data_IF_614159915351
#
_entry.id   IF_614159915351
#
_cell.length_a   1.000
_cell.length_b   1.000
_cell.length_c   1.000
_cell.angle_alpha   90.00
_cell.angle_beta   90.00
_cell.angle_gamma   90.00
#
_symmetry.space_group_name_H-M   'P 1'
#
loop_
_entity.id
_entity.type
_entity.pdbx_description
1 polymer ?
#
# COMPACT_ATOMS: atom_id res chain seq x y z
N UNK A 1 -8.50 21.48 10.59
CA UNK A 1 -7.55 22.63 11.54
C UNK A 1 -8.53 23.03 12.32
N UNK A 2 -9.56 23.52 12.43
CA UNK A 2 -10.75 24.36 13.88
C UNK A 2 -10.51 23.37 15.06
N UNK A 3 -10.52 22.23 14.85
CA UNK A 3 -10.21 21.10 16.08
C UNK A 3 -8.73 21.39 16.91
N UNK A 4 -7.49 21.05 15.61
CA UNK A 4 -6.21 21.56 16.11
C UNK A 4 -6.15 23.01 17.23
N UNK A 5 -6.97 23.97 16.61
CA UNK A 5 -6.80 25.15 17.24
C UNK A 5 -7.19 25.37 18.33
N UNK A 6 -8.46 24.54 18.55
CA UNK A 6 -9.49 24.25 20.17
C UNK A 6 -8.95 23.67 21.01
N UNK A 7 -7.60 22.59 20.17
CA UNK A 7 -7.23 21.74 21.60
C UNK A 7 -5.64 22.52 21.54
N UNK A 8 -5.69 23.91 21.39
CA UNK A 8 -4.50 24.69 21.93
C UNK A 8 -3.58 24.48 21.04
N UNK A 9 -3.06 24.02 19.76
CA UNK A 9 -2.16 23.97 18.69
C UNK A 9 -2.15 25.42 18.56
N UNK A 10 -0.80 26.06 18.60
CA UNK A 10 -0.10 27.16 18.44
C UNK A 10 0.12 27.56 16.67
N UNK A 11 -0.32 29.02 16.39
CA UNK A 11 -0.71 29.71 15.24
C UNK A 11 0.73 28.97 14.57
N UNK A 12 1.06 28.14 12.83
CA UNK A 12 1.84 28.21 12.14
C UNK A 12 2.33 26.62 12.57
N UNK A 13 1.89 25.86 13.98
CA UNK A 13 2.18 24.88 14.06
C UNK A 13 1.44 23.45 12.74
N UNK A 14 0.43 23.92 12.56
CA UNK A 14 -0.33 22.81 11.50
C UNK A 14 -0.63 23.94 10.24
N UNK A 15 -0.89 23.70 8.98
CA UNK A 15 -0.87 24.89 7.82
C UNK A 15 -1.43 23.57 7.03
N UNK A 16 -2.44 24.09 6.18
CA UNK A 16 -3.40 23.64 5.19
C UNK A 16 -3.25 24.50 4.29
N UNK A 17 -2.69 23.65 2.88
CA UNK A 17 -2.51 24.10 1.44
C UNK A 17 -3.11 22.99 0.51
N UNK A 18 -4.12 23.61 -0.01
CA UNK A 18 -5.00 22.62 -0.88
C UNK A 18 -4.62 23.21 -2.18
N UNK A 19 -4.63 22.16 -3.47
CA UNK A 19 -4.47 22.24 -4.54
C UNK A 19 -3.98 21.04 -5.63
N UNK A 20 -3.51 21.24 -6.76
CA UNK A 20 -3.28 20.03 -7.70
C UNK A 20 -1.50 20.29 -7.45
N UNK A 21 -1.30 19.36 -8.99
CA UNK A 21 0.03 18.77 -9.13
C UNK A 21 1.24 20.20 -9.07
N UNK A 22 0.98 21.25 -9.18
CA UNK A 22 1.66 22.97 -9.09
C UNK A 22 2.12 22.88 -7.90
N UNK A 23 0.61 22.61 -7.05
CA UNK A 23 0.70 23.20 -5.83
C UNK A 23 1.97 22.13 -5.06
N UNK A 24 1.68 21.18 -5.67
CA UNK A 24 2.62 19.64 -5.03
C UNK A 24 4.03 19.77 -5.28
N UNK A 25 3.79 20.45 -6.05
CA UNK A 25 5.45 20.45 -6.58
C UNK A 25 6.15 21.74 -6.52
N UNK A 26 5.77 22.36 -5.89
CA UNK A 26 5.93 24.18 -5.25
C UNK A 26 6.14 23.90 -3.64
N UNK A 27 5.54 23.17 -3.23
CA UNK A 27 5.85 22.22 -1.55
C UNK A 27 7.14 21.60 -1.58
N UNK A 28 7.21 20.84 -2.68
CA UNK A 28 8.02 19.52 -2.66
C UNK A 28 9.50 20.61 -2.82
N UNK A 29 9.43 21.91 -3.48
CA UNK A 29 10.33 22.19 -3.96
C UNK A 29 10.94 23.33 -2.60
N UNK A 30 10.21 23.89 -1.43
CA UNK A 30 11.25 24.40 -0.76
C UNK A 30 12.09 24.24 0.12
N UNK A 31 13.54 25.47 -0.02
CA UNK A 31 14.49 25.03 0.57
C UNK A 31 14.59 24.42 1.76
N UNK A 32 13.56 25.45 2.78
CA UNK A 32 13.64 25.26 4.17
C UNK A 32 12.57 24.15 4.70
N UNK A 33 12.49 22.94 3.22
CA UNK A 33 11.55 21.77 4.00
C UNK A 33 12.77 20.87 4.32
N UNK A 34 12.71 20.24 6.04
CA UNK A 34 12.77 19.23 6.72
C UNK A 34 12.72 17.91 6.32
N UNK A 35 11.41 17.92 5.63
CA UNK A 35 10.93 16.40 5.70
C UNK A 35 9.99 16.73 4.34
N UNK A 36 9.93 15.57 3.81
CA UNK A 36 8.77 15.38 2.96
C UNK A 36 8.17 13.51 2.95
N UNK A 37 6.80 13.34 3.80
CA UNK A 37 5.87 12.75 3.84
C UNK A 37 5.11 12.85 2.75
N UNK A 38 5.13 11.39 2.11
CA UNK A 38 4.21 11.29 0.40
C UNK A 38 3.51 10.14 0.35
N UNK A 39 2.10 10.22 0.14
CA UNK A 39 1.27 8.95 -0.26
C UNK A 39 0.96 9.33 -1.44
N UNK A 40 1.31 8.29 -2.68
CA UNK A 40 0.89 8.28 -3.98
C UNK A 40 1.04 7.61 -4.93
N UNK A 41 0.88 7.74 -6.06
CA UNK A 41 1.33 6.66 -7.37
C UNK A 41 3.34 6.63 -7.52
N UNK A 42 3.70 5.36 -7.44
CA UNK A 42 5.43 4.71 -7.31
C UNK A 42 6.03 6.05 -8.71
N UNK A 43 5.13 6.05 -9.28
CA UNK A 43 6.07 6.97 -10.28
C UNK A 43 5.91 8.46 -9.91
N UNK A 44 4.97 9.35 -9.09
CA UNK A 44 5.68 10.44 -8.32
C UNK A 44 6.47 10.24 -6.74
N UNK A 45 6.52 9.23 -6.40
CA UNK A 45 7.49 8.55 -4.96
C UNK A 45 8.79 8.53 -6.02
N UNK A 46 9.14 8.01 -7.23
CA UNK A 46 10.33 8.30 -7.82
C UNK A 46 11.10 9.25 -8.45
N UNK A 47 9.95 11.02 -8.77
CA UNK A 47 10.37 11.79 -8.79
C UNK A 47 10.61 12.75 -7.94
N UNK A 48 10.05 12.43 -6.76
CA UNK A 48 10.14 12.92 -5.17
C UNK A 48 11.74 12.42 -4.80
N UNK A 49 11.37 11.70 -4.87
CA UNK A 49 13.20 10.72 -4.33
C UNK A 49 14.51 11.15 -5.22
N UNK A 50 13.99 11.28 -6.40
CA UNK A 50 15.11 11.62 -7.66
C UNK A 50 15.51 13.91 -7.14
N UNK A 51 14.42 14.16 -6.76
CA UNK A 51 14.31 15.26 -6.96
C UNK A 51 15.17 15.79 -5.33
N UNK A 52 15.03 15.15 -4.46
CA UNK A 52 15.77 14.88 -2.89
C UNK A 52 17.05 14.08 -3.17
N UNK A 53 17.57 13.54 -4.04
CA UNK A 53 18.91 12.45 -3.98
C UNK A 53 20.10 13.52 -3.16
N UNK A 54 20.00 14.53 -3.67
CA UNK A 54 21.41 15.43 -3.38
C UNK A 54 21.31 16.52 -2.02
N UNK A 55 19.92 15.82 -1.15
CA UNK A 55 19.57 16.59 0.34
C UNK A 55 19.34 15.89 1.21
N UNK A 56 21.01 14.88 1.41
CA UNK A 56 20.71 13.76 2.39
C UNK A 56 20.22 14.42 3.90
N UNK A 57 20.09 15.84 3.98
CA UNK A 57 19.64 16.51 5.47
C UNK A 57 18.28 16.37 5.26
N UNK A 58 17.33 15.63 4.45
CA UNK A 58 16.28 16.09 4.04
C UNK A 58 15.23 14.91 4.71
N UNK A 59 14.38 14.28 4.93
CA UNK A 59 13.70 13.39 5.60
C UNK A 59 12.74 12.90 4.19
N UNK A 60 12.71 12.14 3.83
CA UNK A 60 12.20 11.17 2.66
C UNK A 60 10.86 10.07 2.92
N UNK A 61 10.18 9.92 3.16
CA UNK A 61 9.26 9.28 3.41
C UNK A 61 7.82 8.71 2.34
N UNK A 62 7.98 7.51 1.76
CA UNK A 62 7.35 7.24 0.59
C UNK A 62 6.36 6.28 0.74
N UNK A 63 5.09 6.32 0.82
CA UNK A 63 4.06 5.44 0.93
C UNK A 63 3.57 5.74 -0.67
N UNK A 64 3.50 4.21 -1.17
CA UNK A 64 3.23 4.29 -2.51
C UNK A 64 2.34 3.19 -2.86
N UNK A 65 2.05 3.19 -3.88
CA UNK A 65 0.95 1.65 -4.50
C UNK A 65 1.34 0.56 -4.39
N UNK A 66 0.45 -0.36 -4.93
CA UNK A 66 0.66 -1.54 -4.86
C UNK A 66 0.31 -2.82 -5.76
N UNK A 67 0.90 -3.57 -6.44
CA UNK A 67 0.18 -4.90 -6.74
C UNK A 67 -0.14 -6.17 -6.16
N UNK A 68 -0.60 -5.84 -5.49
CA UNK A 68 -0.99 -6.81 -4.12
C UNK A 68 -1.80 -8.22 -4.38
N UNK A 69 -1.19 -9.02 -4.53
CA UNK A 69 -1.18 -10.47 -4.33
C UNK A 69 -2.52 -11.38 -2.99
N UNK A 70 -3.84 -11.54 -3.72
CA UNK A 70 -4.73 -12.42 -2.10
C UNK A 70 -4.53 -13.17 -2.95
N UNK A 71 -4.21 -14.74 -2.27
CA UNK A 71 -3.74 -16.34 -2.24
C UNK A 71 -4.91 -16.62 -1.99
N UNK A 72 -6.01 -17.66 -2.92
CA UNK A 72 -6.90 -18.39 -2.10
C UNK A 72 -6.34 -19.61 -2.63
N UNK A 73 -6.13 -20.41 -1.51
CA UNK A 73 -5.43 -21.72 -1.02
C UNK A 73 -6.44 -22.96 -1.00
N UNK A 74 -7.51 -22.43 0.16
CA UNK A 74 -8.72 -23.97 0.82
C UNK A 74 -9.69 -23.14 1.21
N UNK A 75 -10.88 -22.74 1.31
CA UNK A 75 -11.73 -22.34 1.57
C UNK A 75 -13.41 -23.18 1.99
N UNK A 76 -12.80 -23.07 3.55
CA UNK A 76 -13.97 -24.25 4.31
C UNK A 76 -15.32 -23.84 4.25
N UNK A 77 -15.50 -22.44 3.74
CA UNK A 77 -16.41 -21.62 3.91
C UNK A 77 -16.04 -20.64 2.15
N UNK A 78 -17.10 -20.62 1.22
CA UNK A 78 -16.70 -20.37 -0.03
C UNK A 78 -17.37 -18.56 -0.08
N UNK A 79 -18.37 -18.72 1.02
CA UNK A 79 -19.20 -16.96 1.12
C UNK A 79 -18.55 -16.32 1.88
N UNK A 80 -17.97 -16.64 2.79
CA UNK A 80 -16.87 -16.07 3.24
C UNK A 80 -15.60 -15.74 3.06
N UNK A 81 -15.03 -16.36 2.16
CA UNK A 81 -14.08 -16.51 0.76
C UNK A 81 -14.20 -15.36 0.01
N UNK A 82 -15.24 -15.78 -0.72
CA UNK A 82 -15.86 -14.51 -1.98
C UNK A 82 -15.98 -13.03 -1.00
N UNK A 83 -16.62 -12.53 0.26
CA UNK A 83 -16.66 -11.36 0.78
C UNK A 83 -15.50 -10.81 1.34
N UNK A 84 -14.70 -11.63 1.54
CA UNK A 84 -13.21 -11.39 2.26
C UNK A 84 -12.03 -10.80 0.63
N UNK A 85 -12.37 -11.47 -0.62
CA UNK A 85 -12.07 -11.08 -1.27
C UNK A 85 -12.48 -9.52 -2.13
N UNK A 86 -13.73 -9.48 -2.09
CA UNK A 86 -15.11 -7.91 -2.36
C UNK A 86 -14.48 -7.35 -1.88
N UNK A 87 -13.98 -7.14 -0.24
CA UNK A 87 -13.63 -6.52 0.57
C UNK A 87 -12.44 -6.19 0.20
N UNK A 88 -11.13 -6.66 0.09
CA UNK A 88 -9.84 -6.85 -0.68
C UNK A 88 -9.81 -6.11 -1.66
N UNK A 89 -10.38 -6.36 -2.64
CA UNK A 89 -10.24 -5.68 -3.74
C UNK A 89 -11.57 -4.77 -4.57
N UNK A 90 -12.57 -4.36 -3.90
CA UNK A 90 -13.65 -3.53 -4.47
C UNK A 90 -13.70 -2.58 -3.44
N UNK A 91 -13.54 -2.52 -2.25
CA UNK A 91 -13.99 -1.40 -1.42
C UNK A 91 -13.53 -0.29 -1.84
N UNK A 92 -14.15 0.83 -1.48
CA UNK A 92 -13.65 1.99 -1.85
C UNK A 92 -13.71 2.25 -3.81
N UNK A 93 -14.40 1.51 -4.29
CA UNK A 93 -13.67 0.98 -5.46
C UNK A 93 -12.32 0.75 -6.14
N UNK A 94 -11.65 -0.10 -5.16
CA UNK A 94 -10.59 -0.45 -5.56
C UNK A 94 -9.57 0.56 -5.42
N UNK A 95 -9.85 1.70 -4.88
CA UNK A 95 -9.10 2.76 -4.74
C UNK A 95 -8.00 3.02 -3.28
N UNK A 96 -7.68 1.97 -3.00
CA UNK A 96 -6.82 1.87 -1.79
C UNK A 96 -5.43 1.16 -2.06
N UNK A 97 -4.27 1.68 -1.88
CA UNK A 97 -2.72 1.19 -1.78
C UNK A 97 -2.77 -0.32 -1.67
N UNK A 98 -3.23 -1.23 -0.34
CA UNK A 98 -3.86 -1.80 0.36
C UNK A 98 -4.37 -3.11 -0.56
N UNK A 99 -6.03 -2.37 -1.96
CA UNK A 99 -6.36 -3.37 -2.54
C UNK A 99 -5.88 -4.82 -3.27
N UNK A 100 -6.34 -5.31 -3.08
CA UNK A 100 -6.19 -7.07 -4.08
C UNK A 100 -6.01 -6.40 -5.84
N UNK A 101 -5.14 -6.52 -6.29
CA UNK A 101 -5.06 -6.56 -7.58
C UNK A 101 -4.99 -7.98 -8.53
N UNK A 102 -3.89 -8.92 -7.54
CA UNK A 102 -3.49 -10.26 -8.19
C UNK A 102 -4.67 -10.85 -7.41
N UNK A 103 -5.69 -11.98 -7.61
CA UNK A 103 -5.77 -13.11 -7.13
C UNK A 103 -5.19 -14.71 -7.70
N UNK A 104 -4.24 -15.14 -7.19
CA UNK A 104 -3.78 -15.83 -6.94
C UNK A 104 -4.98 -17.82 -6.37
N UNK A 105 -5.13 -18.49 -6.99
CA UNK A 105 -6.21 -19.29 -7.24
C UNK A 105 -6.12 -20.42 -7.73
N UNK A 106 -6.12 -21.41 -6.34
CA UNK A 106 -5.59 -22.89 -6.41
C UNK A 106 -6.60 -23.61 -7.71
N UNK A 107 -5.72 -24.30 -8.37
CA UNK A 107 -6.45 -25.04 -9.41
C UNK A 107 -7.20 -26.26 -9.07
N UNK A 108 -8.50 -26.71 -9.90
CA UNK A 108 -9.18 -27.63 -9.56
C UNK A 108 -10.62 -26.84 -8.99
N UNK A 109 -11.77 -28.22 -8.74
CA UNK A 109 -13.02 -28.28 -8.76
C UNK A 109 -13.06 -27.09 -7.65
N UNK A 110 -12.20 -26.80 -6.27
CA UNK A 110 -12.68 -25.51 -5.55
C UNK A 110 -12.68 -24.35 -5.82
N UNK A 111 -11.39 -24.27 -6.36
CA UNK A 111 -11.14 -22.95 -7.14
C UNK A 111 -12.12 -22.41 -8.19
N UNK A 112 -12.65 -23.11 -8.98
CA UNK A 112 -13.52 -23.16 -10.21
C UNK A 112 -15.10 -22.75 -9.12
N UNK A 113 -15.31 -23.25 -8.00
CA UNK A 113 -16.66 -23.19 -7.53
C UNK A 113 -16.43 -21.43 -6.51
N UNK A 114 -15.14 -21.59 -6.37
CA UNK A 114 -14.65 -19.86 -5.48
C UNK A 114 -15.30 -19.13 -6.62
N UNK A 115 -14.52 -19.47 -7.79
CA UNK A 115 -14.52 -18.18 -9.01
C UNK A 115 -15.70 -17.88 -9.27
N UNK A 116 -16.54 -19.13 -9.78
CA UNK A 116 -18.08 -18.94 -10.55
C UNK A 116 -18.88 -17.89 -9.48
N UNK A 117 -18.51 -18.11 -7.86
CA UNK A 117 -19.45 -17.52 -6.86
C UNK A 117 -18.65 -16.19 -6.47
N UNK A 118 -17.35 -15.94 -6.77
CA UNK A 118 -16.93 -14.47 -6.72
C UNK A 118 -17.95 -13.70 -8.01
N UNK A 119 -17.64 -14.38 -8.84
CA UNK A 119 -18.63 -13.37 -10.42
C UNK A 119 -19.44 -13.46 -10.08
N UNK A 120 -20.44 -14.25 -9.49
CA UNK A 120 -21.93 -13.89 -9.32
C UNK A 120 -22.41 -13.37 -8.03
N UNK A 121 -21.46 -13.40 -7.37
CA UNK A 121 -21.77 -12.15 -6.16
C UNK A 121 -21.35 -10.28 -6.72
N UNK A 122 -20.17 -10.43 -7.29
CA UNK A 122 -19.25 -8.90 -8.14
C UNK A 122 -20.50 -8.38 -9.24
N UNK A 123 -20.72 -9.43 -10.03
CA UNK A 123 -22.03 -8.45 -10.63
C UNK A 123 -23.39 -8.29 -10.63
N UNK A 124 -23.51 -8.48 -9.23
CA UNK A 124 -24.76 -7.57 -8.48
C UNK A 124 -24.10 -6.19 -7.41
N UNK A 125 -23.04 -5.95 -7.39
CA UNK A 125 -22.23 -5.20 -6.98
C UNK A 125 -22.20 -3.47 -7.74
N UNK A 126 -23.52 -3.08 -7.40
CA UNK A 126 -23.93 -1.36 -8.38
C UNK A 126 -23.23 -0.40 -7.59
N UNK A 127 -22.20 0.30 -8.03
CA UNK A 127 -21.43 1.53 -7.42
C UNK A 127 -22.94 2.74 -7.87
N UNK A 128 -22.95 3.45 -6.23
CA UNK A 128 -23.58 4.54 -6.53
C UNK A 128 -23.18 6.09 -5.79
N UNK A 129 -23.77 6.62 -5.41
CA UNK A 129 -23.34 8.08 -4.70
C UNK A 129 -23.86 7.71 -3.48
N UNK A 130 -23.48 8.30 -2.39
CA UNK A 130 -23.03 7.99 -0.57
C UNK A 130 -24.71 8.44 0.00
N UNK A 131 -25.49 8.63 -1.18
CA UNK A 131 -27.14 9.37 -0.64
C UNK A 131 -27.92 8.15 -1.49
N UNK A 132 -27.88 7.31 -2.25
CA UNK A 132 -28.65 6.39 -2.99
C UNK A 132 -29.41 5.55 -1.77
N UNK A 133 -30.35 5.42 -2.30
CA UNK A 133 -30.87 4.01 -1.66
C UNK A 133 -31.44 2.66 -2.80
N UNK A 134 -30.83 1.41 -2.65
CA UNK A 134 -30.68 1.10 -0.88
C UNK A 134 -29.00 1.25 -1.36
N UNK A 135 -28.54 1.69 0.03
CA UNK A 135 -26.94 2.55 -0.41
C UNK A 135 -26.34 1.35 -0.86
N UNK A 136 -25.48 1.90 -1.79
CA UNK A 136 -24.18 0.96 -2.70
C UNK A 136 -23.13 0.95 -1.41
N UNK A 137 -21.99 -0.64 -2.34
CA UNK A 137 -21.53 -1.10 -1.39
C UNK A 137 -19.97 -0.13 -2.28
N UNK A 138 -20.44 0.17 -3.43
CA UNK A 138 -18.90 1.22 -4.29
C UNK A 138 -19.54 2.38 -4.49
N UNK A 139 -18.88 3.61 -4.15
CA UNK A 139 -18.79 4.68 -4.89
C UNK A 139 -18.37 5.06 -6.48
N UNK A 140 -18.14 6.14 -6.84
CA UNK A 140 -17.23 6.53 -8.23
C UNK A 140 -15.87 6.17 -7.72
N UNK A 141 -14.99 6.07 -8.66
CA UNK A 141 -14.12 6.80 -8.80
C UNK A 141 -13.70 7.93 -8.79
N UNK A 142 -12.14 8.66 -8.55
CA UNK A 142 -11.73 9.85 -8.18
C UNK A 142 -12.30 11.13 -9.38
N UNK A 143 -12.25 10.46 -10.61
CA UNK A 143 -12.67 11.42 -11.78
C UNK A 143 -13.12 10.19 -12.84
N UNK A 144 -13.59 10.62 -13.88
CA UNK A 144 -14.67 10.24 -15.28
C UNK A 144 -13.02 9.56 -15.32
N UNK A 145 -12.49 10.35 -16.00
CA UNK A 145 -10.59 9.67 -16.41
C UNK A 145 -10.04 8.74 -15.79
N UNK A 146 -9.87 8.57 -14.19
CA UNK A 146 -9.70 7.70 -13.58
C UNK A 146 -10.34 6.39 -14.26
N UNK A 147 -11.51 6.80 -13.97
CA UNK A 147 -12.65 5.13 -14.50
C UNK A 147 -12.61 4.54 -16.20
N UNK A 148 -12.28 5.39 -16.95
CA UNK A 148 -11.78 5.60 -18.07
C UNK A 148 -10.69 4.40 -18.31
N UNK A 149 -9.33 4.76 -17.72
CA UNK A 149 -8.07 4.02 -17.24
C UNK A 149 -8.34 2.35 -16.87
N UNK A 150 -9.48 2.25 -15.87
CA UNK A 150 -9.42 1.09 -15.78
C UNK A 150 -10.11 0.30 -16.60
N UNK A 151 -11.06 1.03 -17.62
CA UNK A 151 -11.91 0.20 -19.02
C UNK A 151 -10.59 -0.19 -19.51
N UNK A 152 -9.92 0.97 -20.08
CA UNK A 152 -8.48 0.52 -20.75
C UNK A 152 -7.79 -0.28 -20.25
N UNK A 153 -6.96 -0.27 -19.25
CA UNK A 153 -6.17 -1.20 -18.80
C UNK A 153 -7.04 -2.58 -18.58
N UNK A 154 -8.25 -2.90 -18.62
CA UNK A 154 -9.10 -3.81 -19.07
C UNK A 154 -9.07 -4.28 -20.62
N UNK A 155 -9.59 -3.74 -21.51
CA UNK A 155 -9.11 -3.48 -22.75
C UNK A 155 -7.59 -3.81 -22.85
N UNK A 156 -6.96 -3.65 -22.29
CA UNK A 156 -5.23 -3.79 -23.08
C UNK A 156 -5.18 -5.50 -22.56
N UNK A 157 -5.44 -6.02 -21.45
CA UNK A 157 -5.19 -6.96 -20.74
C UNK A 157 -6.36 -8.20 -21.18
N UNK A 158 -7.43 -7.96 -22.12
CA UNK A 158 -8.39 -8.25 -22.92
C UNK A 158 -7.91 -9.21 -24.19
N UNK A 159 -6.97 -7.65 -24.96
CA UNK A 159 -6.42 -7.40 -26.55
C UNK A 159 -4.73 -8.43 -25.93
N UNK A 160 -4.26 -8.82 -24.97
CA UNK A 160 -3.56 -9.89 -24.74
C UNK A 160 -3.64 -11.61 -24.39
N UNK A 161 -5.00 -11.57 -24.71
CA UNK A 161 -5.37 -13.26 -24.26
C UNK A 161 -6.21 -12.93 -23.06
N UNK A 162 -6.22 -12.34 -22.11
CA UNK A 162 -6.98 -12.56 -20.89
C UNK A 162 -8.43 -13.11 -21.03
N UNK A 163 -8.80 -13.72 -20.22
CA UNK A 163 -10.38 -13.86 -20.09
C UNK A 163 -10.87 -13.55 -19.47
N UNK A 164 -12.03 -12.49 -20.21
CA UNK A 164 -13.11 -11.66 -19.28
C UNK A 164 -13.66 -12.53 -18.56
N UNK A 165 -14.20 -12.25 -17.10
CA UNK A 165 -14.73 -13.54 -16.58
C UNK A 165 -16.67 -12.25 -16.26
N UNK A 166 -15.97 -10.88 -15.73
CA UNK A 166 -16.71 -10.09 -15.16
C UNK A 166 -16.03 -8.77 -16.08
N UNK A 167 -16.65 -8.14 -17.25
CA UNK A 167 -16.39 -6.80 -17.85
C UNK A 167 -16.51 -5.80 -17.17
N UNK A 168 -15.93 -4.81 -16.61
CA UNK A 168 -15.99 -3.28 -16.28
C UNK A 168 -16.90 -2.33 -16.80
N UNK A 169 -17.85 -1.34 -16.43
CA UNK A 169 -18.93 -0.92 -17.47
C UNK A 169 -18.93 0.49 -16.51
N UNK A 170 -18.83 1.78 -17.42
CA UNK A 170 -18.91 2.62 -16.71
C UNK A 170 -20.91 3.08 -17.18
N UNK A 171 -21.27 2.99 -15.72
CA UNK A 171 -22.87 3.08 -15.80
C UNK A 171 -23.89 4.08 -16.23
N UNK A 172 -22.99 5.66 -16.22
CA UNK A 172 -24.08 6.16 -17.33
C UNK A 172 -22.22 7.68 -17.69
N UNK A 173 -22.41 7.95 -19.14
CA UNK A 173 -21.51 9.09 -19.47
C UNK A 173 -21.13 9.89 -18.58
N UNK A 174 -20.14 11.10 -18.42
CA UNK A 174 -19.91 11.76 -18.18
C UNK A 174 -19.70 11.62 -16.46
N UNK A 175 -19.38 10.22 -15.95
CA UNK A 175 -19.49 10.16 -14.12
C UNK A 175 -18.20 9.22 -13.66
N UNK A 176 -17.97 9.10 -12.81
CA UNK A 176 -16.61 8.47 -12.41
C UNK A 176 -17.57 6.71 -11.61
N UNK A 177 -18.81 6.29 -12.23
CA UNK A 177 -19.78 5.10 -11.73
C UNK A 177 -19.25 4.01 -12.53
N UNK A 178 -18.25 3.01 -11.97
CA UNK A 178 -17.83 2.36 -12.76
C UNK A 178 -17.90 0.25 -11.69
N UNK A 179 -18.64 -0.69 -12.70
CA UNK A 179 -18.78 -1.54 -12.28
C UNK A 179 -17.57 -2.28 -11.91
N UNK A 180 -17.35 -3.35 -10.80
CA UNK A 180 -15.85 -4.00 -10.82
C UNK A 180 -16.11 -5.02 -12.09
N UNK A 181 -14.65 -5.14 -12.07
CA UNK A 181 -13.63 -5.60 -13.31
C UNK A 181 -13.20 -7.29 -12.95
N UNK A 182 -13.30 -8.44 -13.81
CA UNK A 182 -12.94 -9.49 -13.47
C UNK A 182 -12.30 -10.32 -14.24
N UNK A 183 -11.19 -10.62 -14.44
CA UNK A 183 -10.49 -10.78 -15.79
C UNK A 183 -9.09 -12.04 -15.31
N UNK A 184 -9.50 -13.59 -16.19
CA UNK A 184 -8.38 -14.49 -15.52
C UNK A 184 -7.03 -14.23 -16.61
N UNK A 185 -6.16 -14.41 -16.28
CA UNK A 185 -4.80 -14.17 -17.06
C UNK A 185 -3.97 -15.34 -17.09
N UNK A 186 -4.22 -16.38 -16.64
CA UNK A 186 -3.59 -17.83 -16.62
C UNK A 186 -3.02 -17.80 -17.85
N UNK A 187 -1.34 -18.16 -18.38
CA UNK A 187 -1.22 -18.56 -19.34
C UNK A 187 -0.90 -17.72 -20.26
N UNK A 188 -1.16 -15.85 -19.64
CA UNK A 188 -1.07 -15.04 -20.65
C UNK A 188 0.50 -14.55 -19.86
N UNK A 189 1.03 -14.55 -21.12
CA UNK A 189 2.47 -13.97 -21.23
C UNK A 189 2.58 -12.58 -21.14
N UNK A 190 3.62 -11.87 -20.61
CA UNK A 190 3.96 -10.39 -20.63
C UNK A 190 3.12 -9.55 -20.27
N UNK A 191 2.32 -9.66 -19.04
CA UNK A 191 1.67 -8.89 -18.34
C UNK A 191 2.51 -7.73 -17.66
N UNK A 192 2.32 -6.30 -17.61
CA UNK A 192 2.40 -5.51 -17.26
C UNK A 192 2.42 -5.42 -15.68
N UNK A 193 4.02 -5.58 -14.73
CA UNK A 193 3.79 -5.34 -13.60
C UNK A 193 3.19 -4.05 -13.03
N UNK A 194 2.47 -3.04 -13.19
CA UNK A 194 1.28 -2.42 -13.23
C UNK A 194 0.67 -2.23 -11.89
N UNK A 195 0.05 -1.18 -11.02
CA UNK A 195 -0.90 -0.88 -10.36
C UNK A 195 -2.47 -0.34 -11.34
N UNK A 196 -3.26 -1.06 -11.46
CA UNK A 196 -4.42 -0.35 -11.88
C UNK A 196 -5.56 -0.07 -10.89
N UNK A 197 -5.48 1.62 -10.41
CA UNK A 197 -5.86 1.63 -9.22
C UNK A 197 -7.61 2.22 -9.43
N UNK A 198 -8.36 0.90 -9.56
CA UNK A 198 -9.61 0.80 -9.36
C UNK A 198 -10.14 -0.80 -9.45
N UNK A 199 -11.45 -0.86 -9.10
CA UNK A 199 -12.32 -2.35 -9.38
C UNK A 199 -12.15 -2.95 -10.67
N UNK A 200 -10.76 -3.31 -10.48
CA UNK A 200 -10.22 -4.16 -11.73
C UNK A 200 -9.20 -5.56 -10.81
N UNK A 201 -9.96 -6.79 -10.84
CA UNK A 201 -9.15 -7.99 -10.34
C UNK A 201 -8.38 -8.93 -11.56
N UNK A 202 -7.21 -9.03 -11.07
CA UNK A 202 -6.60 -9.91 -12.15
C UNK A 202 -6.78 -11.34 -11.66
N UNK A 203 -6.74 -12.44 -12.45
CA UNK A 203 -7.09 -14.02 -11.56
C UNK A 203 -5.81 -14.42 -12.20
N UNK A 204 -5.08 -15.43 -11.95
CA UNK A 204 -4.13 -16.20 -12.28
C UNK A 204 -4.28 -18.00 -11.28
N UNK A 205 -3.62 -18.61 -11.78
CA UNK A 205 -4.36 -20.32 -11.64
C UNK A 205 -2.68 -20.68 -11.18
N UNK A 206 -2.73 -21.46 -9.71
CA UNK A 206 -1.54 -22.34 -9.85
C UNK A 206 -1.78 -23.65 -8.80
N UNK A 207 -1.13 -24.53 -9.33
CA UNK A 207 -1.16 -25.88 -8.71
C UNK A 207 -0.35 -26.32 -6.71
N UNK A 208 0.22 -25.28 -6.69
CA UNK A 208 1.47 -26.13 -5.29
C UNK A 208 1.65 -24.75 -4.71
N UNK A 209 1.21 -24.88 -3.52
CA UNK A 209 1.02 -23.61 -2.64
C UNK A 209 3.36 -22.73 -2.64
N UNK A 210 4.05 -23.28 -2.65
CA UNK A 210 5.41 -23.02 -3.21
C UNK A 210 5.31 -22.06 -4.63
N UNK A 211 4.52 -22.42 -5.51
CA UNK A 211 4.31 -21.62 -6.93
C UNK A 211 3.37 -20.59 -6.73
N UNK A 212 2.67 -20.39 -5.45
CA UNK A 212 1.47 -19.50 -5.13
C UNK A 212 2.63 -18.23 -4.57
N UNK A 213 3.49 -18.61 -3.84
CA UNK A 213 4.09 -17.75 -2.98
C UNK A 213 5.39 -17.20 -3.88
N UNK A 214 5.61 -18.01 -4.95
CA UNK A 214 6.59 -17.54 -6.29
C UNK A 214 6.02 -16.23 -7.11
N UNK A 215 4.94 -16.54 -7.58
CA UNK A 215 3.89 -15.47 -7.61
C UNK A 215 3.26 -14.49 -7.47
N UNK A 216 3.17 -14.70 -6.05
CA UNK A 216 2.94 -13.19 -4.98
C UNK A 216 4.09 -12.69 -5.11
N UNK A 217 5.38 -13.09 -4.94
CA UNK A 217 6.34 -12.22 -4.66
C UNK A 217 7.05 -12.14 -5.93
N UNK A 218 6.50 -12.41 -7.43
CA UNK A 218 6.59 -11.66 -8.64
C UNK A 218 6.44 -10.64 -9.06
N UNK A 219 6.65 -9.90 -8.77
CA UNK A 219 6.64 -8.28 -8.36
C UNK A 219 6.97 -7.01 -7.91
N UNK A 220 7.65 -5.97 -8.45
CA UNK A 220 8.14 -5.25 -8.10
C UNK A 220 7.91 -4.35 -6.88
N UNK A 221 6.68 -4.43 -6.39
CA UNK A 221 5.97 -4.00 -5.50
C UNK A 221 5.45 -4.96 -4.15
N UNK A 222 5.45 -4.04 -3.02
CA UNK A 222 5.52 -4.87 -1.96
C UNK A 222 4.66 -4.52 -0.37
N UNK A 223 3.76 -3.87 -0.73
CA UNK A 223 3.08 -3.64 0.08
C UNK A 223 2.31 -4.31 0.99
N UNK A 224 1.08 -5.33 0.51
CA UNK A 224 0.93 -6.01 0.76
C UNK A 224 0.45 -7.17 0.20
N UNK A 225 0.39 -8.19 0.89
CA UNK A 225 -0.31 -9.76 0.86
C UNK A 225 -1.09 -10.43 1.25
N UNK A 226 -1.50 -11.40 1.42
CA UNK A 226 -3.03 -12.22 1.82
C UNK A 226 -3.12 -13.63 1.62
N UNK A 227 -3.78 -14.30 2.33
CA UNK A 227 -3.30 -15.32 2.46
C UNK A 227 -4.92 -16.05 2.85
N UNK A 228 -5.86 -16.99 2.10
CA UNK A 228 -6.85 -17.25 2.66
C UNK A 228 -6.34 -18.89 2.45
N UNK A 229 -6.83 -19.13 3.65
CA UNK A 229 -6.56 -20.98 3.98
C UNK A 229 -6.56 -21.34 5.19
N UNK A 230 -7.64 -22.96 5.63
CA UNK A 230 -7.21 -23.00 7.12
C UNK A 230 -5.79 -23.89 7.78
N UNK A 231 -5.15 -23.40 6.92
CA UNK A 231 -4.11 -24.28 7.44
C UNK A 231 -3.04 -23.34 7.67
N UNK A 232 -2.72 -23.33 8.96
CA UNK A 232 -1.75 -21.84 9.97
C UNK A 232 -0.32 -22.42 9.52
N UNK A 233 0.41 -23.82 8.91
CA UNK A 233 1.87 -23.69 8.59
C UNK A 233 1.41 -23.51 7.32
N UNK A 234 0.81 -22.74 5.79
CA UNK A 234 0.83 -22.24 4.69
C UNK A 234 0.73 -20.99 5.33
N UNK A 235 0.09 -20.27 6.41
CA UNK A 235 0.51 -18.92 6.33
C UNK A 235 1.90 -18.21 7.17
N UNK A 236 2.65 -19.37 8.14
CA UNK A 236 3.66 -19.39 8.98
C UNK A 236 4.61 -19.09 8.10
N UNK A 237 4.71 -19.87 6.64
CA UNK A 237 5.70 -20.40 5.50
C UNK A 237 5.47 -19.09 4.90
N UNK A 238 4.18 -18.50 4.19
CA UNK A 238 4.04 -17.40 3.62
C UNK A 238 4.79 -15.85 4.11
N UNK A 239 4.44 -15.96 5.48
CA UNK A 239 4.72 -15.09 6.87
C UNK A 239 6.50 -14.90 6.29
N UNK A 240 7.36 -15.79 6.57
CA UNK A 240 8.69 -15.42 6.28
C UNK A 240 8.90 -15.47 4.59
N UNK A 241 8.18 -15.97 3.85
CA UNK A 241 8.99 -15.88 2.55
C UNK A 241 8.31 -14.52 1.30
N UNK A 242 7.13 -13.77 1.98
CA UNK A 242 6.40 -12.82 1.26
C UNK A 242 7.47 -12.03 1.54
N UNK A 243 7.03 -11.10 0.41
CA UNK A 243 8.05 -9.74 -0.01
C UNK A 243 6.92 -8.91 -0.20
N UNK A 244 6.55 -7.83 1.16
CA UNK A 244 5.42 -7.39 1.59
C UNK A 244 5.70 -6.82 3.16
N UNK A 245 4.97 -5.51 2.92
CA UNK A 245 5.57 -4.66 4.33
C UNK A 245 3.88 -5.20 5.33
N UNK A 246 3.06 -5.97 4.86
CA UNK A 246 1.73 -6.13 5.55
C UNK A 246 1.37 -7.76 4.57
N UNK A 247 1.21 -8.72 6.08
CA UNK A 247 0.75 -9.79 5.35
C UNK A 247 -0.39 -10.24 6.17
N UNK A 248 -1.43 -10.26 5.29
CA UNK A 248 -2.78 -10.88 6.18
C UNK A 248 -2.97 -12.48 6.10
N UNK A 249 -3.98 -13.06 7.11
CA UNK A 249 -4.51 -14.57 7.00
C UNK A 249 -6.12 -14.13 7.29
N UNK A 250 -6.70 -14.64 6.53
CA UNK A 250 -8.16 -15.02 6.73
C UNK A 250 -8.32 -13.53 7.00
N UNK A 251 -7.97 -12.32 6.74
CA UNK A 251 -8.35 -11.08 6.50
C UNK A 251 -8.12 -10.44 5.38
N UNK A 252 -9.10 -9.40 5.18
CA UNK A 252 -9.04 -8.43 4.01
C UNK A 252 -7.73 -7.83 4.00
N UNK A 253 -7.09 -7.51 2.88
CA UNK A 253 -6.02 -7.09 2.69
C UNK A 253 -5.97 -5.59 2.79
N UNK A 254 -7.07 -4.72 2.73
CA UNK A 254 -7.08 -3.22 3.48
C UNK A 254 -7.67 -2.95 4.44
N UNK A 255 -7.21 -3.80 5.61
CA UNK A 255 -6.94 -4.11 6.85
C UNK A 255 -5.66 -3.97 7.35
N UNK A 256 -5.50 -2.82 8.39
CA UNK A 256 -3.95 -2.78 8.80
C UNK A 256 -4.57 -2.25 10.50
N UNK A 257 -3.71 -2.86 11.51
CA UNK A 257 -3.65 -2.09 12.94
C UNK A 257 -2.89 -0.61 12.47
N UNK A 258 -3.58 0.34 12.98
CA UNK A 258 -2.58 1.48 13.71
C UNK A 258 -1.49 1.52 14.48
N UNK A 259 -1.52 0.82 15.21
CA UNK A 259 -0.66 -0.30 16.28
C UNK A 259 0.42 -0.50 15.99
N UNK A 260 0.70 -1.42 14.50
CA UNK A 260 1.79 -1.82 13.61
C UNK A 260 2.58 -1.10 13.06
N UNK A 261 3.43 -1.14 12.19
CA UNK A 261 4.23 -0.90 11.28
C UNK A 261 3.23 -0.70 9.78
N UNK A 262 2.96 0.34 8.75
CA UNK A 262 2.73 0.26 7.91
C UNK A 262 3.64 0.66 6.71
N UNK A 263 3.64 -0.10 5.76
CA UNK A 263 4.58 0.53 4.51
C UNK A 263 5.25 -0.36 3.66
N UNK A 264 5.40 -0.54 2.49
CA UNK A 264 5.75 -1.15 1.98
C UNK A 264 7.31 -1.23 1.54
N UNK A 265 7.62 -2.42 0.84
CA UNK A 265 8.92 -2.63 -0.01
C UNK A 265 9.32 -2.61 -1.23
N UNK A 266 10.30 -2.40 -1.67
CA UNK A 266 10.49 -2.12 -3.44
C UNK A 266 9.84 -1.01 -3.89
N UNK A 267 9.18 -1.10 -4.80
CA UNK A 267 8.34 -0.19 -5.68
C UNK A 267 6.81 0.80 -4.53
N UNK A 268 6.63 0.04 -3.30
CA UNK A 268 5.91 0.49 -2.89
C UNK A 268 6.23 0.99 -2.12
N UNK A 269 7.68 1.39 -1.28
CA UNK A 269 8.35 2.48 -0.21
C UNK A 269 9.60 2.59 -0.13
N UNK A 270 10.20 3.58 0.91
CA UNK A 270 11.86 4.00 0.92
C UNK A 270 12.30 3.43 2.39
N UNK A 271 11.68 2.22 3.02
CA UNK A 271 11.82 1.80 4.19
C UNK A 271 11.44 2.82 5.64
N UNK A 272 10.47 3.66 4.91
CA UNK A 272 10.37 4.62 6.17
C UNK A 272 8.74 4.20 6.57
N UNK A 273 8.46 3.33 6.82
CA UNK A 273 6.85 2.84 7.15
C UNK A 273 6.17 3.61 7.84
N UNK A 274 5.04 4.11 7.62
CA UNK A 274 4.35 5.20 8.56
C UNK A 274 3.48 4.61 9.40
N UNK A 275 2.49 5.11 10.31
CA UNK A 275 1.73 4.58 11.04
C UNK A 275 2.31 4.73 12.73
N UNK A 276 2.93 3.88 13.11
CA UNK A 276 3.38 3.46 14.54
C UNK A 276 4.91 4.07 14.71
N UNK A 277 5.80 3.94 13.35
CA UNK A 277 7.15 4.37 13.56
C UNK A 277 7.27 5.76 12.55
N UNK A 278 6.16 6.28 12.26
CA UNK A 278 6.32 7.85 11.75
C UNK A 278 6.47 8.75 13.10
N UNK A 279 6.74 8.19 14.38
CA UNK A 279 7.21 9.01 15.30
C UNK A 279 8.28 9.24 15.46
N UNK A 280 9.51 7.90 15.02
CA UNK A 280 10.50 7.52 15.75
C UNK A 280 11.16 8.44 14.54
N UNK A 281 11.13 8.55 12.92
CA UNK A 281 11.89 9.34 11.96
C UNK A 281 11.12 11.10 12.43
N UNK A 282 10.33 11.14 12.40
CA UNK A 282 9.64 12.39 12.86
C UNK A 282 10.30 13.38 13.90
N UNK A 283 10.98 12.51 14.78
CA UNK A 283 12.19 13.14 15.86
C UNK A 283 13.67 13.28 15.59
N UNK A 284 14.39 14.00 16.30
CA UNK A 284 15.74 13.99 16.25
C UNK A 284 16.46 13.21 17.75
N UNK A 285 16.88 11.88 17.34
CA UNK A 285 17.41 11.39 18.92
C UNK A 285 18.71 11.79 18.67
N UNK A 286 18.56 12.77 20.45
CA UNK A 286 19.74 13.36 21.00
C UNK A 286 20.57 12.04 21.85
N UNK A 287 21.70 12.37 21.87
CA UNK A 287 22.27 11.86 23.31
C UNK A 287 22.75 12.77 24.04
N UNK A 288 23.22 12.66 25.24
CA UNK A 288 24.28 13.35 26.49
C UNK A 288 24.71 12.79 27.42
N UNK A 289 25.52 13.22 27.47
CA UNK A 289 26.32 13.02 28.51
C UNK A 289 26.51 14.14 29.77
N UNK A 290 25.90 13.73 30.57
CA UNK A 290 25.43 14.89 31.79
C UNK A 290 26.74 14.54 33.45
N UNK A 291 27.37 15.20 34.16
CA UNK A 291 27.72 15.06 35.40
C UNK A 291 27.04 16.72 36.05
N UNK A 292 26.50 16.75 37.18
CA UNK A 292 26.84 17.75 38.01
C UNK A 292 27.15 18.17 38.56
N UNK A 293 28.34 17.95 38.24
CA UNK A 293 30.15 18.63 38.67
C UNK A 293 30.93 18.77 37.62
N UNK A 294 32.03 19.28 37.34
CA UNK A 294 33.19 19.25 36.72
C UNK A 294 34.26 18.84 37.92
N UNK A 295 34.52 17.64 37.96
CA UNK A 295 35.72 17.68 38.43
C UNK A 295 36.77 17.00 37.69
N UNK A 296 37.94 17.11 38.16
CA UNK A 296 39.39 16.15 37.40
C UNK A 296 39.09 14.52 37.94
N UNK A 297 39.11 13.94 36.87
CA UNK A 297 39.16 12.33 36.72
C UNK A 297 40.04 11.91 37.98
N UNK A 298 40.31 10.63 38.54
CA UNK A 298 40.84 10.25 39.27
C UNK A 298 42.47 9.61 39.00
N UNK A 299 42.16 9.19 37.38
CA UNK A 299 42.69 8.99 36.21
C UNK A 299 42.64 9.74 35.58
N UNK A 300 44.35 10.36 34.79
CA UNK A 300 44.08 11.09 33.89
C UNK A 300 44.44 9.76 32.50
N UNK A 301 44.21 10.29 31.03
CA UNK A 301 44.59 9.31 30.31
C UNK A 301 46.80 9.94 29.97
N UNK A 302 46.92 8.83 30.07
CA UNK A 302 48.80 9.05 29.15
C UNK A 302 49.36 9.77 28.86
N UNK A 303 50.17 10.64 29.11
CA UNK A 303 50.52 12.16 28.66
C UNK A 303 50.10 13.57 29.20
N UNK A 304 48.54 13.36 29.87
CA UNK A 304 47.87 14.40 30.49
C UNK A 304 48.44 14.25 32.03
N UNK A 305 49.31 15.48 32.43
CA UNK A 305 49.90 16.28 33.40
C UNK A 305 49.39 17.53 33.85
N UNK A 306 49.15 17.55 35.00
CA UNK A 306 48.08 18.53 35.80
C UNK A 306 48.95 19.31 36.84
N UNK A 307 50.30 18.69 37.38
CA UNK A 307 51.17 18.99 37.87
C UNK A 307 52.16 20.53 37.48
N UNK A 308 51.61 21.64 38.38
CA UNK A 308 52.70 22.85 38.54
C UNK A 308 54.11 22.55 38.30
N UNK A 309 54.65 21.33 37.72
CA UNK A 309 56.22 21.21 37.84
C UNK A 309 56.54 21.42 36.17
N UNK A 310 56.83 22.99 36.21
CA UNK A 310 56.86 23.23 34.64
C UNK A 310 58.55 22.34 34.32
N UNK A 311 58.27 21.54 33.73
CA UNK A 311 59.81 20.77 33.17
C UNK A 311 60.30 21.42 32.47
N UNK A 312 61.52 21.59 32.97
CA UNK A 312 62.54 22.38 32.33
C UNK A 312 63.44 21.73 30.98
#
# INVERSE_FOLDING_TARGET
MRLWQQAGLPPGGLNLVQGGRETGQALSALEDLDGLLFTGSANTGYQLHRQLSGQPEKILALEMGGNNPLIIDEAADIDAAVHLTIQSAFVTAGQRCTCARRLLLKSGAQGDAFLARLVAVSQRLTPGNWDDEPQPFIGGLISEQAAQQVVTAWQELEAMGGRTLLAPRLLRAGTSLLTPGIIEMTGVAGVADEEVFGPLLRVWRYDTFDEAITMANNTRFGLSCGLVSPAREKFDQLLLEARAGIVNWNKPLTGAASTAPFGGIGASGNHRPSAWYAADYCAWPMASLESDSLTLPATLNPGLDFSDEVVR
#
